data_IF_681611356976
#
_entry.id   IF_681611356976
#
_cell.length_a   1.000
_cell.length_b   1.000
_cell.length_c   1.000
_cell.angle_alpha   90.00
_cell.angle_beta   90.00
_cell.angle_gamma   90.00
#
_symmetry.space_group_name_H-M   'P 1'
#
loop_
_entity.id
_entity.type
_entity.pdbx_description
1 polymer ?
#
# COMPACT_ATOMS: atom_id res chain seq x y z
N UNK A 1 44.34 -28.07 -0.33
CA UNK A 1 42.76 -28.52 -0.04
C UNK A 1 41.96 -27.96 0.74
N UNK A 2 41.81 -27.85 2.13
CA UNK A 2 41.06 -27.00 2.56
C UNK A 2 40.67 -26.04 2.13
N UNK A 3 41.49 -24.73 1.58
CA UNK A 3 40.82 -23.51 1.50
C UNK A 3 40.44 -23.92 -0.21
N UNK A 4 40.62 -24.40 -0.87
CA UNK A 4 39.58 -24.65 -2.68
C UNK A 4 38.40 -24.95 -1.65
N UNK A 5 38.39 -26.03 -1.03
CA UNK A 5 37.00 -27.00 -0.97
C UNK A 5 36.29 -25.61 -0.10
N UNK A 6 36.22 -25.09 0.71
CA UNK A 6 35.86 -23.76 0.90
C UNK A 6 35.53 -22.52 -0.12
N UNK A 7 36.41 -22.57 -0.88
CA UNK A 7 36.20 -21.63 -1.86
C UNK A 7 35.29 -22.02 -2.54
N UNK A 8 35.37 -23.03 -2.85
CA UNK A 8 34.19 -23.70 -3.98
C UNK A 8 32.76 -23.83 -3.33
N UNK A 9 32.53 -24.13 -1.94
CA UNK A 9 31.28 -24.12 -1.25
C UNK A 9 30.82 -22.70 -1.51
N UNK A 10 31.60 -21.52 -1.02
CA UNK A 10 31.46 -20.09 -0.53
C UNK A 10 30.81 -19.86 -2.41
N UNK A 11 31.27 -20.37 -3.68
CA UNK A 11 30.74 -19.94 -5.01
C UNK A 11 29.72 -20.80 -4.97
N UNK A 12 29.78 -22.13 -4.86
CA UNK A 12 28.35 -22.68 -4.95
C UNK A 12 27.47 -21.83 -4.41
N UNK A 13 27.08 -21.79 -3.26
CA UNK A 13 26.20 -21.20 -1.81
C UNK A 13 25.80 -19.69 -2.99
N UNK A 14 26.84 -18.39 -3.14
CA UNK A 14 26.62 -17.64 -3.96
C UNK A 14 26.00 -17.76 -5.08
N UNK A 15 26.36 -18.70 -5.86
CA UNK A 15 25.68 -19.15 -7.34
C UNK A 15 24.38 -19.47 -6.96
N UNK A 16 23.90 -20.08 -6.19
CA UNK A 16 22.39 -20.30 -5.54
C UNK A 16 21.80 -19.50 -5.16
N UNK A 17 22.23 -18.45 -4.38
CA UNK A 17 21.26 -17.10 -3.89
C UNK A 17 20.98 -16.38 -4.77
N UNK A 18 22.16 -16.41 -5.86
CA UNK A 18 21.88 -15.80 -6.97
C UNK A 18 21.01 -16.02 -7.83
N UNK A 19 21.22 -17.33 -8.37
CA UNK A 19 19.89 -17.80 -9.44
C UNK A 19 18.63 -17.65 -8.63
N UNK A 20 18.73 -18.25 -6.99
CA UNK A 20 17.49 -18.22 -6.29
C UNK A 20 16.32 -17.20 -6.86
N UNK A 21 16.97 -15.56 -6.61
CA UNK A 21 16.76 -14.20 -6.62
C UNK A 21 16.34 -14.12 -8.03
N UNK A 22 16.06 -14.76 -8.74
CA UNK A 22 14.66 -14.91 -10.45
C UNK A 22 14.32 -16.06 -10.32
N UNK A 23 13.87 -16.84 -8.54
CA UNK A 23 12.36 -17.56 -8.63
C UNK A 23 11.67 -16.91 -7.92
N UNK A 24 10.10 -16.46 -7.83
CA UNK A 24 9.35 -15.97 -6.85
C UNK A 24 9.07 -17.12 -5.81
N UNK A 25 8.78 -16.77 -4.85
CA UNK A 25 8.68 -17.84 -3.64
C UNK A 25 7.28 -17.89 -3.94
N UNK A 26 6.38 -18.95 -4.42
CA UNK A 26 4.81 -19.05 -4.40
C UNK A 26 3.75 -19.00 -3.95
N UNK A 27 4.11 -19.01 -2.39
CA UNK A 27 3.02 -18.66 -1.46
C UNK A 27 3.52 -17.25 -0.64
N UNK A 28 4.72 -16.93 -0.62
CA UNK A 28 4.93 -15.60 -0.18
C UNK A 28 5.03 -14.57 -0.88
N UNK A 29 5.65 -14.53 -1.57
CA UNK A 29 5.62 -13.44 -2.36
C UNK A 29 4.55 -12.97 -3.44
N UNK A 30 3.92 -13.59 -4.02
CA UNK A 30 2.55 -14.03 -4.30
C UNK A 30 1.42 -13.80 -3.49
N UNK A 31 1.56 -14.21 -2.48
CA UNK A 31 0.60 -13.77 -1.98
C UNK A 31 0.33 -12.08 -1.41
N UNK A 32 1.85 -12.04 -0.95
CA UNK A 32 2.18 -9.85 -0.63
C UNK A 32 1.78 -9.65 -1.98
N UNK A 33 2.26 -9.57 -3.17
CA UNK A 33 1.53 -8.84 -4.30
C UNK A 33 0.52 -9.09 -4.44
N UNK A 34 -0.22 -10.43 -4.48
CA UNK A 34 -1.60 -10.16 -4.66
C UNK A 34 -2.93 -9.26 -3.46
N UNK A 35 -2.01 -9.18 -2.18
CA UNK A 35 -2.44 -8.16 -1.33
C UNK A 35 -2.52 -6.69 -1.33
N UNK A 36 -0.96 -6.76 -2.18
CA UNK A 36 -0.93 -4.89 -2.07
C UNK A 36 -1.77 -4.53 -3.64
N UNK A 37 -1.55 -5.67 -4.88
CA UNK A 37 -2.87 -4.88 -6.28
C UNK A 37 -4.14 -4.80 -5.83
N UNK A 38 -4.75 -5.56 -4.72
CA UNK A 38 -6.39 -5.87 -4.51
C UNK A 38 -6.59 -4.32 -3.29
N UNK A 39 -5.68 -4.64 -2.46
CA UNK A 39 -5.70 -3.63 -1.47
C UNK A 39 -5.49 -1.88 -2.13
N UNK A 40 -4.66 -1.70 -2.57
CA UNK A 40 -4.80 -0.30 -3.78
C UNK A 40 -5.70 -0.19 -4.56
N UNK A 41 -6.18 -0.99 -5.14
CA UNK A 41 -7.78 -1.29 -5.98
C UNK A 41 -8.74 -0.74 -5.81
N UNK A 42 -9.10 -1.64 -4.21
CA UNK A 42 -10.24 -1.45 -3.24
C UNK A 42 -9.99 0.25 -2.67
N UNK A 43 -9.22 0.29 -2.70
CA UNK A 43 -8.65 1.98 -2.16
C UNK A 43 -8.44 2.79 -3.15
N UNK A 44 -8.43 2.85 -3.98
CA UNK A 44 -8.55 3.45 -5.85
C UNK A 44 -10.39 3.35 -6.22
N UNK A 45 -10.40 2.68 -5.95
CA UNK A 45 -12.43 2.62 -6.24
C UNK A 45 -12.93 3.20 -5.17
N UNK A 46 -12.76 3.23 -3.57
CA UNK A 46 -13.16 4.22 -2.50
C UNK A 46 -13.01 5.09 -2.73
N UNK A 47 -11.58 5.66 -3.42
CA UNK A 47 -11.44 7.36 -3.40
C UNK A 47 -12.34 7.91 -4.20
N UNK A 48 -11.97 6.75 -5.89
CA UNK A 48 -12.96 7.27 -7.27
C UNK A 48 -14.21 7.80 -6.59
N UNK A 49 -15.21 6.69 -5.89
CA UNK A 49 -16.39 6.75 -5.71
C UNK A 49 -16.69 7.90 -4.43
N UNK A 50 -15.90 7.99 -4.23
CA UNK A 50 -16.11 9.20 -2.73
C UNK A 50 -16.43 10.72 -3.41
N UNK A 51 -15.03 10.99 -4.30
CA UNK A 51 -14.87 12.28 -5.92
C UNK A 51 -16.23 12.56 -6.49
N UNK A 52 -16.96 11.05 -6.51
CA UNK A 52 -18.21 11.05 -7.48
C UNK A 52 -19.20 11.50 -6.73
N UNK A 53 -19.42 11.13 -5.25
CA UNK A 53 -20.12 11.61 -4.36
C UNK A 53 -20.04 13.02 -4.48
N UNK A 54 -18.85 13.74 -3.97
CA UNK A 54 -18.44 15.40 -3.86
C UNK A 54 -18.58 15.79 -4.66
N UNK A 55 -18.73 15.65 -6.40
CA UNK A 55 -19.02 16.23 -7.75
C UNK A 55 -20.31 16.06 -7.77
N UNK A 56 -21.42 15.21 -7.67
CA UNK A 56 -22.59 15.22 -7.11
C UNK A 56 -23.25 16.49 -6.34
N UNK A 57 -22.39 16.37 -5.38
CA UNK A 57 -23.09 17.29 -3.97
C UNK A 57 -22.34 18.76 -4.24
N UNK A 58 -21.54 18.92 -5.23
CA UNK A 58 -21.62 20.12 -5.35
C UNK A 58 -21.70 20.80 -6.37
N UNK A 59 -21.95 20.20 -7.28
CA UNK A 59 -23.44 20.26 -8.17
C UNK A 59 -24.48 21.21 -7.56
N UNK A 60 -25.07 20.20 -6.67
CA UNK A 60 -25.86 20.82 -5.76
C UNK A 60 -26.07 21.76 -5.25
N UNK A 61 -25.09 22.15 -4.60
CA UNK A 61 -24.60 23.13 -3.93
C UNK A 61 -25.00 24.53 -4.91
N UNK A 62 -24.00 24.12 -5.72
CA UNK A 62 -24.23 25.34 -7.08
C UNK A 62 -24.97 25.88 -7.28
N UNK A 63 -26.36 24.36 -7.52
CA UNK A 63 -27.65 24.84 -8.03
C UNK A 63 -28.67 25.40 -7.38
N UNK A 64 -28.37 25.08 -6.14
CA UNK A 64 -29.49 25.20 -4.86
C UNK A 64 -29.52 27.02 -5.06
N UNK A 65 -27.96 27.77 -5.26
CA UNK A 65 -28.16 28.79 -4.92
C UNK A 65 -28.67 29.26 -6.54
N UNK A 66 -28.93 29.29 -7.43
CA UNK A 66 -29.18 29.87 -8.89
C UNK A 66 -30.88 29.62 -8.90
N UNK A 67 -31.75 28.88 -8.60
CA UNK A 67 -33.17 28.74 -8.38
C UNK A 67 -33.41 29.11 -8.02
N UNK A 68 -33.68 29.59 -6.64
CA UNK A 68 -34.53 30.76 -6.05
C UNK A 68 -34.28 32.42 -5.69
N UNK A 69 -35.21 33.19 -6.22
CA UNK A 69 -35.40 34.66 -5.82
C UNK A 69 -36.23 34.67 -4.26
N UNK A 70 -37.51 33.66 -4.34
CA UNK A 70 -37.67 33.86 -3.01
C UNK A 70 -38.21 32.55 -2.27
N UNK A 71 -37.24 31.60 -1.94
CA UNK A 71 -37.37 30.51 -1.07
C UNK A 71 -36.33 30.55 -0.30
N UNK A 72 -36.37 31.14 0.62
CA UNK A 72 -34.85 31.45 1.35
C UNK A 72 -35.51 30.28 2.68
N UNK A 73 -36.53 29.68 2.67
CA UNK A 73 -36.12 28.34 3.60
C UNK A 73 -35.63 27.63 3.42
N UNK A 74 -36.66 26.79 2.03
CA UNK A 74 -36.07 25.45 1.58
C UNK A 74 -34.24 25.49 1.12
N UNK A 75 -33.86 26.68 0.79
CA UNK A 75 -32.73 26.42 0.53
C UNK A 75 -31.70 26.44 1.44
N UNK A 76 -31.70 26.84 2.88
CA UNK A 76 -31.00 26.90 3.96
C UNK A 76 -31.02 25.60 4.72
N UNK A 77 -32.19 25.19 4.54
CA UNK A 77 -31.99 23.62 5.29
C UNK A 77 -31.48 22.20 4.68
N UNK A 78 -31.35 22.86 2.79
CA UNK A 78 -31.18 21.86 2.03
C UNK A 78 -29.15 21.77 2.48
N UNK A 79 -29.15 23.16 2.13
CA UNK A 79 -27.61 22.92 1.92
C UNK A 79 -26.84 23.01 3.35
N UNK A 80 -27.74 23.38 4.62
CA UNK A 80 -27.03 22.19 5.47
C UNK A 80 -26.89 20.40 5.76
N UNK A 81 -27.51 20.24 5.21
CA UNK A 81 -27.37 18.65 4.76
C UNK A 81 -26.45 18.42 4.05
N UNK A 82 -26.32 19.26 2.63
CA UNK A 82 -24.96 19.22 1.69
C UNK A 82 -23.80 19.11 2.40
N UNK A 83 -23.98 20.23 3.22
CA UNK A 83 -22.33 20.78 4.43
C UNK A 83 -21.46 19.45 4.48
N UNK A 84 -21.66 19.05 5.40
CA UNK A 84 -21.67 17.24 6.28
C UNK A 84 -21.03 16.69 5.58
N UNK A 85 -21.55 16.26 3.85
CA UNK A 85 -21.35 15.57 2.94
C UNK A 85 -20.35 15.84 1.96
N UNK A 86 -20.14 17.38 1.95
CA UNK A 86 -19.49 17.72 0.89
C UNK A 86 -17.75 17.75 1.74
N UNK A 87 -17.97 18.15 3.14
CA UNK A 87 -16.71 17.88 3.94
C UNK A 87 -16.12 16.80 4.15
N UNK A 88 -16.89 15.66 4.35
CA UNK A 88 -16.32 14.06 4.41
C UNK A 88 -16.16 13.80 3.35
N UNK A 89 -16.65 13.98 2.15
CA UNK A 89 -16.19 13.10 0.92
C UNK A 89 -14.62 14.21 0.89
N UNK A 90 -14.38 15.33 1.01
CA UNK A 90 -13.10 15.62 0.85
C UNK A 90 -12.25 15.11 2.13
N UNK A 91 -12.60 15.33 3.19
CA UNK A 91 -11.51 15.03 4.46
C UNK A 91 -11.71 13.28 4.24
N UNK A 92 -12.20 12.58 4.10
CA UNK A 92 -12.42 11.13 3.35
C UNK A 92 -11.17 10.44 2.47
N UNK A 93 -11.74 11.15 1.12
CA UNK A 93 -10.38 11.56 0.34
C UNK A 93 -9.01 11.69 0.24
N UNK A 94 -8.59 12.67 1.14
CA UNK A 94 -7.68 13.27 1.86
C UNK A 94 -7.14 11.71 2.39
N UNK A 95 -7.72 11.33 3.42
CA UNK A 95 -7.48 10.03 3.89
C UNK A 95 -7.17 9.04 3.19
N UNK A 96 -8.04 8.42 2.23
CA UNK A 96 -7.83 7.21 1.16
C UNK A 96 -6.31 7.66 -0.01
N UNK A 97 -5.95 8.68 0.14
CA UNK A 97 -4.88 8.82 -0.88
C UNK A 97 -3.62 9.03 -0.14
N UNK A 98 -3.59 9.16 1.06
CA UNK A 98 -2.61 8.99 2.07
C UNK A 98 -2.85 7.62 2.33
N UNK A 99 -3.77 6.50 2.32
CA UNK A 99 -3.68 5.13 2.35
C UNK A 99 -3.20 4.48 1.12
N UNK A 100 -3.15 4.57 0.09
CA UNK A 100 -2.97 4.84 -1.23
C UNK A 100 -1.77 4.69 -1.12
N UNK A 101 -0.94 5.85 -1.00
CA UNK A 101 0.40 6.74 -0.94
C UNK A 101 1.73 5.38 0.19
N UNK A 102 0.90 5.15 0.88
CA UNK A 102 1.33 4.26 2.04
C UNK A 102 1.97 3.32 1.56
N UNK A 103 0.45 2.03 1.01
CA UNK A 103 0.79 0.98 0.53
C UNK A 103 1.31 1.12 -0.86
N UNK A 104 1.63 1.82 -1.63
CA UNK A 104 2.51 2.22 -2.73
C UNK A 104 4.15 1.91 -2.00
N UNK A 105 3.97 2.64 -0.87
CA UNK A 105 5.72 2.48 -0.90
C UNK A 105 5.96 1.53 -0.05
N UNK A 106 5.26 0.79 0.53
CA UNK A 106 5.41 -0.08 1.09
C UNK A 106 5.56 -1.95 -0.05
N UNK A 107 4.34 -1.26 -1.33
CA UNK A 107 4.68 -2.60 -2.17
C UNK A 107 6.10 -2.06 -2.84
N UNK A 108 6.75 -1.08 -3.42
CA UNK A 108 7.98 -0.78 -3.68
C UNK A 108 8.94 -1.64 -2.87
N UNK A 109 8.92 -1.11 -1.46
CA UNK A 109 9.82 -1.55 -0.63
C UNK A 109 9.87 -3.17 -0.70
N UNK A 110 8.77 -4.18 -1.00
CA UNK A 110 8.82 -5.54 -1.30
C UNK A 110 9.51 -5.74 -2.48
N UNK A 111 8.82 -5.16 -3.73
CA UNK A 111 9.41 -5.59 -4.93
C UNK A 111 11.21 -5.17 -4.73
N UNK A 112 11.80 -3.81 -4.48
CA UNK A 112 13.42 -3.66 -4.06
C UNK A 112 13.62 -5.21 -3.24
N UNK A 113 12.99 -5.50 -2.04
CA UNK A 113 13.12 -6.74 -1.14
C UNK A 113 13.64 -7.93 -2.11
N UNK A 114 12.62 -7.81 -2.89
CA UNK A 114 12.50 -8.97 -3.28
C UNK A 114 13.83 -9.53 -4.50
N UNK A 115 13.39 -8.31 -5.40
CA UNK A 115 15.03 -8.02 -6.41
C UNK A 115 15.88 -8.35 -5.51
N UNK A 116 16.72 -7.46 -5.19
CA UNK A 116 17.85 -7.25 -4.41
C UNK A 116 18.49 -8.13 -3.33
N UNK A 117 17.73 -8.34 -2.77
CA UNK A 117 18.27 -8.92 -0.81
C UNK A 117 19.07 -10.12 -1.49
N UNK A 118 18.81 -11.12 -2.11
CA UNK A 118 19.47 -12.41 -2.15
C UNK A 118 20.85 -12.44 -3.29
N UNK A 119 20.97 -11.10 -4.24
CA UNK A 119 22.05 -10.74 -4.60
C UNK A 119 23.09 -9.63 -4.25
N UNK A 120 22.51 -9.44 -2.98
CA UNK A 120 23.34 -8.62 -1.85
C UNK A 120 24.41 -8.89 -1.33
N UNK A 121 22.91 -10.89 -0.71
CA UNK A 121 23.97 -11.29 0.04
C UNK A 121 24.29 -12.24 -0.54
N UNK A 122 24.79 -12.95 -2.11
CA UNK A 122 25.36 -13.42 -3.02
C UNK A 122 26.68 -12.93 -2.46
N UNK A 123 26.46 -11.14 -3.45
CA UNK A 123 27.83 -10.16 -3.98
C UNK A 123 28.87 -10.80 -2.48
N UNK A 124 27.87 -9.79 -0.87
CA UNK A 124 28.73 -10.44 0.20
C UNK A 124 29.54 -11.51 0.78
N UNK A 125 28.68 -12.51 0.20
CA UNK A 125 29.38 -13.96 0.21
C UNK A 125 30.43 -14.23 -0.49
N UNK A 126 30.44 -13.45 -1.79
CA UNK A 126 31.65 -13.75 -2.76
C UNK A 126 33.04 -13.17 -2.02
N UNK A 127 32.45 -11.51 -1.38
CA UNK A 127 34.18 -11.11 -0.26
C UNK A 127 34.68 -12.03 0.37
N UNK A 128 34.18 -13.35 1.00
CA UNK A 128 34.77 -14.23 1.57
C UNK A 128 35.39 -14.96 1.09
N UNK A 129 36.05 -15.32 -0.53
CA UNK A 129 37.22 -15.87 -1.01
C UNK A 129 38.30 -14.91 -0.81
N UNK A 130 38.59 -13.83 -1.30
CA UNK A 130 39.42 -12.86 -1.33
C UNK A 130 39.66 -13.12 0.17
N UNK A 131 39.03 -12.99 1.31
CA UNK A 131 39.19 -12.97 2.98
C UNK A 131 40.00 -14.23 3.23
N UNK A 132 39.46 -15.48 2.78
CA UNK A 132 40.16 -16.66 2.81
C UNK A 132 41.65 -17.22 2.52
N UNK A 133 41.67 -16.24 1.06
CA UNK A 133 43.35 -16.23 0.37
C UNK A 133 44.23 -15.31 0.78
N UNK A 134 43.39 -14.15 1.33
CA UNK A 134 44.45 -12.91 1.90
C UNK A 134 44.95 -13.50 3.47
N UNK A 135 44.54 -14.51 3.84
CA UNK A 135 44.63 -14.78 5.78
C UNK A 135 44.22 -13.70 6.61
N UNK A 136 42.99 -13.13 6.11
CA UNK A 136 42.63 -11.86 7.08
C UNK A 136 42.19 -12.94 8.02
N UNK A 137 43.18 -12.78 9.27
CA UNK A 137 42.84 -13.20 10.63
C UNK A 137 41.30 -12.44 11.29
N UNK A 138 40.57 -13.47 11.93
CA UNK A 138 39.53 -13.39 12.69
C UNK A 138 40.67 -13.08 14.21
N UNK A 139 39.80 -11.87 14.72
CA UNK A 139 38.92 -11.00 14.62
C UNK A 139 38.90 -10.10 13.40
N UNK A 140 38.69 -10.08 12.47
CA UNK A 140 38.12 -8.92 11.72
C UNK A 140 36.51 -8.66 11.69
N UNK A 141 36.76 -7.31 12.17
CA UNK A 141 35.51 -6.41 12.38
C UNK A 141 34.94 -6.31 11.19
N UNK A 142 35.44 -6.01 10.59
CA UNK A 142 34.52 -5.89 8.83
C UNK A 142 33.56 -7.53 8.27
N UNK A 143 34.73 -8.72 8.45
CA UNK A 143 34.05 -9.51 8.07
C UNK A 143 32.95 -9.86 9.08
N UNK A 144 33.29 -9.62 10.25
CA UNK A 144 32.17 -9.61 11.53
C UNK A 144 30.64 -8.76 10.76
N UNK A 145 31.17 -7.72 10.46
CA UNK A 145 29.83 -6.83 9.96
C UNK A 145 28.99 -7.38 8.63
N UNK A 146 29.91 -8.12 7.66
CA UNK A 146 29.49 -8.78 6.63
C UNK A 146 28.50 -9.94 6.62
N UNK A 147 28.75 -10.22 7.63
CA UNK A 147 28.01 -11.42 8.03
C UNK A 147 26.66 -11.61 8.79
N UNK A 148 26.84 -10.11 9.92
CA UNK A 148 25.60 -9.63 10.44
C UNK A 148 24.32 -9.22 9.26
N UNK A 149 25.16 -8.05 8.47
CA UNK A 149 24.58 -7.60 7.16
C UNK A 149 23.87 -8.33 5.79
N UNK A 150 24.61 -9.75 5.88
CA UNK A 150 24.02 -10.85 5.13
C UNK A 150 22.92 -11.56 5.87
N UNK A 151 22.91 -11.70 7.18
CA UNK A 151 21.50 -11.77 8.19
C UNK A 151 20.61 -11.30 8.30
N UNK A 152 20.76 -9.91 8.61
CA UNK A 152 19.77 -8.85 8.30
C UNK A 152 19.20 -8.71 6.70
N UNK A 153 19.92 -8.60 5.87
CA UNK A 153 18.95 -8.75 4.57
C UNK A 153 18.21 -10.00 4.17
N UNK A 154 18.78 -10.96 4.77
CA UNK A 154 17.80 -12.58 5.07
C UNK A 154 17.09 -12.20 5.33
N UNK A 155 17.04 -11.81 7.32
CA UNK A 155 15.51 -11.46 7.65
C UNK A 155 15.13 -10.92 7.01
N UNK A 156 15.19 -9.51 6.56
CA UNK A 156 14.53 -8.49 6.02
C UNK A 156 13.69 -8.79 4.86
N UNK A 157 14.14 -9.86 4.10
CA UNK A 157 13.59 -10.66 3.01
C UNK A 157 12.68 -11.17 2.97
N UNK A 158 12.56 -12.22 3.86
CA UNK A 158 11.40 -13.18 4.81
C UNK A 158 10.28 -11.80 5.60
N UNK A 159 10.80 -10.86 6.13
CA UNK A 159 10.07 -10.26 7.16
C UNK A 159 8.72 -9.12 6.44
N UNK A 160 9.46 -8.51 5.83
CA UNK A 160 8.76 -7.37 4.82
C UNK A 160 6.91 -8.28 4.26
N UNK A 161 7.67 -9.85 3.76
CA UNK A 161 6.29 -10.31 2.84
C UNK A 161 5.73 -11.18 4.19
N UNK A 162 6.05 -11.94 5.06
CA UNK A 162 5.56 -11.89 6.41
C UNK A 162 4.35 -10.92 6.72
N UNK A 163 4.55 -9.70 6.46
CA UNK A 163 4.05 -8.67 7.85
C UNK A 163 3.07 -8.12 6.93
N UNK A 164 3.06 -8.53 5.34
CA UNK A 164 1.92 -8.46 4.03
C UNK A 164 0.91 -9.65 4.64
N UNK A 165 1.45 -10.51 4.92
CA UNK A 165 0.04 -12.02 5.08
C UNK A 165 -0.45 -11.64 6.17
N UNK A 166 -0.11 -10.87 7.29
CA UNK A 166 -0.72 -10.75 8.39
C UNK A 166 -2.02 -9.25 7.77
N UNK A 167 -1.49 -8.19 6.97
CA UNK A 167 -1.91 -7.41 6.80
C UNK A 167 -3.08 -8.15 6.20
N UNK A 168 -2.95 -9.44 4.67
CA UNK A 168 -3.90 -9.61 4.54
C UNK A 168 -4.89 -10.56 4.61
N UNK A 169 -4.66 -10.90 6.22
CA UNK A 169 -5.57 -11.65 7.27
C UNK A 169 -6.21 -10.48 7.69
N UNK A 170 -5.84 -9.61 7.98
CA UNK A 170 -6.91 -8.65 8.90
C UNK A 170 -7.69 -7.97 7.63
N UNK A 171 -7.44 -7.30 6.65
CA UNK A 171 -7.71 -6.85 5.46
C UNK A 171 -9.53 -7.46 5.44
N UNK A 172 -9.36 -9.04 4.67
CA UNK A 172 -10.24 -10.05 3.96
C UNK A 172 -11.04 -10.08 5.22
N UNK A 173 -10.50 -10.23 6.65
CA UNK A 173 -11.50 -10.73 7.78
C UNK A 173 -12.02 -9.63 8.56
N UNK A 174 -11.78 -8.51 8.74
CA UNK A 174 -11.85 -6.88 9.02
C UNK A 174 -12.76 -6.49 8.74
N UNK A 175 -11.92 -5.92 7.30
CA UNK A 175 -12.34 -4.71 6.88
C UNK A 175 -12.68 -4.80 4.98
N UNK A 176 -12.65 -5.58 4.23
CA UNK A 176 -13.02 -5.75 3.39
C UNK A 176 -14.95 -5.96 2.81
N UNK A 177 -15.32 -6.44 3.87
CA UNK A 177 -16.88 -6.41 3.34
C UNK A 177 -16.92 -5.09 3.84
N UNK A 178 -16.70 -4.28 5.21
CA UNK A 178 -17.46 -3.08 5.27
C UNK A 178 -16.86 -1.86 4.30
N UNK A 179 -15.65 -2.19 3.88
CA UNK A 179 -15.36 -1.27 2.93
C UNK A 179 -16.40 -1.94 1.53
N UNK A 180 -15.86 -2.54 0.76
CA UNK A 180 -17.36 -2.95 -0.60
C UNK A 180 -18.61 -2.44 -0.05
N UNK A 181 -19.59 -2.24 0.82
CA UNK A 181 -20.64 -2.10 1.40
C UNK A 181 -20.90 -1.20 1.53
N UNK A 182 -19.63 -0.31 2.06
CA UNK A 182 -19.74 1.60 1.96
C UNK A 182 -19.54 1.56 0.81
N UNK A 183 -19.15 1.27 0.04
CA UNK A 183 -18.28 1.85 -1.61
C UNK A 183 -19.80 1.51 -2.20
N UNK A 184 -20.55 0.21 -2.32
CA UNK A 184 -21.66 0.26 -2.46
C UNK A 184 -22.74 0.77 -2.32
N UNK A 185 -22.98 1.20 -1.35
CA UNK A 185 -23.81 2.40 -1.07
C UNK A 185 -24.03 3.79 -1.19
N UNK A 186 -22.63 4.64 -1.57
CA UNK A 186 -22.14 5.43 -2.49
C UNK A 186 -22.18 5.25 -3.66
N UNK A 187 -22.00 4.38 -4.61
CA UNK A 187 -21.87 3.46 -5.34
C UNK A 187 -23.53 4.51 -6.28
N UNK A 188 -24.47 4.17 -5.03
CA UNK A 188 -25.74 4.30 -5.88
C UNK A 188 -26.03 5.62 -6.43
N UNK A 189 -24.94 6.67 -5.63
CA UNK A 189 -25.21 8.12 -5.58
C UNK A 189 -24.20 8.67 -7.10
N UNK A 190 -22.76 8.21 -6.75
CA UNK A 190 -21.93 8.19 -7.81
C UNK A 190 -21.99 8.13 -8.81
N UNK A 191 -22.72 6.58 -9.25
CA UNK A 191 -23.11 6.83 -10.82
C UNK A 191 -24.09 8.02 -11.34
N UNK A 192 -24.17 8.29 -10.53
CA UNK A 192 -25.20 9.54 -11.25
C UNK A 192 -24.38 10.77 -11.83
N UNK A 193 -23.02 11.24 -11.12
CA UNK A 193 -22.09 11.54 -11.95
C UNK A 193 -21.92 11.14 -13.31
N UNK A 194 -21.85 10.14 -13.35
CA UNK A 194 -21.23 9.18 -14.81
C UNK A 194 -22.08 9.55 -15.58
N UNK A 195 -23.43 9.55 -15.38
CA UNK A 195 -24.35 9.88 -16.63
C UNK A 195 -24.64 11.76 -16.83
N UNK A 196 -24.63 11.99 -15.88
CA UNK A 196 -23.92 14.05 -15.94
C UNK A 196 -23.01 14.08 -16.41
N UNK A 197 -21.48 13.69 -16.39
CA UNK A 197 -20.19 14.17 -16.79
C UNK A 197 -19.90 13.38 -18.21
N UNK A 198 -21.11 12.56 -18.77
CA UNK A 198 -21.13 11.81 -20.27
C UNK A 198 -21.61 12.81 -21.06
N UNK A 199 -22.10 14.28 -20.64
CA UNK A 199 -22.72 14.82 -21.53
C UNK A 199 -20.93 15.70 -22.09
N UNK A 200 -20.54 15.71 -23.25
CA UNK A 200 -19.95 16.01 -23.52
C UNK A 200 -19.77 17.96 -23.56
N UNK A 201 -19.43 18.76 -23.46
CA UNK A 201 -19.23 20.20 -23.91
C UNK A 201 -19.72 20.80 -25.15
N UNK A 202 -20.91 20.81 -25.33
CA UNK A 202 -21.24 20.85 -26.84
C UNK A 202 -20.17 22.14 -27.85
N UNK A 203 -19.83 22.02 -28.53
CA UNK A 203 -18.82 22.54 -29.40
C UNK A 203 -19.79 23.11 -30.70
N UNK A 204 -20.10 24.18 -31.05
CA UNK A 204 -20.99 24.72 -31.82
C UNK A 204 -21.94 24.29 -32.79
N UNK A 205 -23.08 24.24 -31.29
CA UNK A 205 -24.15 24.11 -31.93
C UNK A 205 -25.48 25.11 -30.97
N UNK A 206 -25.40 26.34 -32.19
CA UNK A 206 -27.09 27.69 -31.93
C UNK A 206 -27.13 27.12 -30.31
N UNK A 207 -26.60 28.69 -29.74
CA UNK A 207 -27.10 29.24 -28.22
C UNK A 207 -28.12 28.90 -27.91
N UNK A 208 -29.61 28.72 -28.88
CA UNK A 208 -30.38 29.64 -28.90
C UNK A 208 -31.37 28.00 -28.94
N UNK A 209 -31.20 26.79 -29.45
CA UNK A 209 -32.03 25.53 -29.55
C UNK A 209 -31.46 24.87 -28.76
N UNK A 210 -30.43 24.50 -28.09
CA UNK A 210 -29.67 24.26 -26.49
C UNK A 210 -30.23 24.50 -25.33
N UNK A 211 -31.18 26.19 -25.57
CA UNK A 211 -31.65 26.61 -24.25
C UNK A 211 -32.57 25.85 -23.54
N UNK A 212 -33.70 25.59 -24.18
CA UNK A 212 -35.16 25.49 -24.14
C UNK A 212 -35.63 23.58 -24.25
N UNK A 213 -34.89 22.60 -24.87
CA UNK A 213 -35.08 21.56 -24.57
C UNK A 213 -33.94 20.82 -23.63
N UNK A 214 -32.52 21.10 -23.59
CA UNK A 214 -31.44 20.59 -22.97
C UNK A 214 -31.88 21.09 -21.36
N UNK A 215 -32.00 22.27 -21.25
CA UNK A 215 -32.07 23.26 -19.93
C UNK A 215 -33.58 22.60 -19.02
N UNK A 216 -34.65 22.03 -19.44
CA UNK A 216 -35.37 21.43 -18.70
C UNK A 216 -35.15 19.96 -18.61
N UNK A 217 -34.39 19.20 -19.04
CA UNK A 217 -33.71 17.89 -18.84
C UNK A 217 -32.61 17.68 -18.16
N UNK A 218 -31.74 19.27 -17.56
CA UNK A 218 -31.39 18.96 -16.77
C UNK A 218 -31.52 19.30 -15.32
N UNK A 219 -32.90 20.05 -15.19
CA UNK A 219 -33.08 20.90 -13.90
C UNK A 219 -33.98 19.60 -13.78
N UNK A 220 -34.62 19.00 -14.52
CA UNK A 220 -35.08 17.97 -14.02
C UNK A 220 -34.45 16.29 -13.30
N UNK A 221 -32.86 16.40 -13.74
CA UNK A 221 -31.91 15.73 -13.41
C UNK A 221 -31.76 15.84 -12.20
N UNK A 222 -31.20 17.13 -11.81
CA UNK A 222 -30.64 17.79 -10.90
C UNK A 222 -31.33 17.55 -9.70
N UNK A 223 -33.19 17.78 -9.82
CA UNK A 223 -33.70 17.71 -9.34
C UNK A 223 -33.97 15.95 -8.40
N UNK A 224 -33.69 15.67 -9.44
CA UNK A 224 -33.46 13.87 -9.13
C UNK A 224 -32.60 13.54 -8.13
N UNK A 225 -31.68 13.71 -8.52
CA UNK A 225 -29.75 13.77 -7.93
C UNK A 225 -30.33 14.22 -6.67
N UNK A 226 -30.93 15.25 -6.38
CA UNK A 226 -31.01 16.53 -5.13
C UNK A 226 -31.69 15.16 -3.94
N UNK A 227 -33.26 15.05 -4.66
CA UNK A 227 -33.97 14.13 -3.83
C UNK A 227 -33.41 13.02 -3.81
N UNK A 228 -32.39 12.03 -4.27
CA UNK A 228 -31.72 10.70 -3.81
C UNK A 228 -30.97 11.61 -3.02
N UNK A 229 -30.14 11.85 -3.12
CA UNK A 229 -29.07 12.63 -2.07
C UNK A 229 -29.47 12.42 -0.87
N UNK A 230 -30.79 13.52 -0.80
CA UNK A 230 -31.84 13.64 0.39
C UNK A 230 -32.50 13.13 1.33
N UNK A 231 -33.09 11.77 0.48
CA UNK A 231 -33.49 10.17 0.91
C UNK A 231 -32.49 9.76 0.99
N UNK A 232 -31.38 9.56 1.34
CA UNK A 232 -30.33 8.75 1.36
C UNK A 232 -29.53 9.49 2.47
N UNK A 233 -29.57 9.93 2.40
CA UNK A 233 -28.29 11.53 3.47
C UNK A 233 -27.79 10.20 4.61
N UNK A 234 -28.51 10.00 5.58
CA UNK A 234 -28.47 9.28 6.56
C UNK A 234 -27.12 8.04 6.37
N UNK A 235 -27.68 7.83 5.23
CA UNK A 235 -26.91 6.24 4.33
C UNK A 235 -25.68 6.86 4.00
N UNK A 236 -25.27 7.90 3.35
CA UNK A 236 -23.78 8.37 2.88
C UNK A 236 -23.50 8.81 4.07
N UNK A 237 -23.79 9.79 4.93
CA UNK A 237 -22.96 9.97 6.05
C UNK A 237 -22.48 8.97 6.56
N UNK A 238 -23.23 7.77 6.80
CA UNK A 238 -22.75 6.59 7.48
C UNK A 238 -22.15 5.73 6.97
N UNK A 239 -21.96 5.93 5.36
CA UNK A 239 -20.98 4.84 4.54
C UNK A 239 -19.51 6.10 4.70
N UNK A 240 -19.61 7.13 4.54
CA UNK A 240 -18.69 8.16 4.29
C UNK A 240 -17.63 8.27 5.99
N UNK A 241 -18.41 8.23 7.25
CA UNK A 241 -18.18 7.98 8.32
C UNK A 241 -17.66 6.23 8.65
N UNK A 242 -17.70 5.46 8.03
CA UNK A 242 -17.74 3.98 8.12
C UNK A 242 -16.05 3.99 7.35
N UNK A 243 -16.23 4.20 6.07
CA UNK A 243 -14.60 4.54 5.39
C UNK A 243 -14.00 5.11 6.05
N UNK A 244 -14.03 6.41 6.54
CA UNK A 244 -12.93 6.99 7.21
C UNK A 244 -12.35 6.16 8.14
N UNK A 245 -12.82 5.48 9.16
CA UNK A 245 -12.92 4.95 10.34
C UNK A 245 -11.87 3.86 9.78
N UNK A 246 -12.56 3.17 8.64
CA UNK A 246 -12.18 2.00 8.15
C UNK A 246 -10.41 2.23 7.91
N UNK A 247 -10.06 3.05 6.64
CA UNK A 247 -8.80 3.53 6.39
C UNK A 247 -8.14 3.84 6.98
N UNK A 248 -8.46 5.34 7.90
CA UNK A 248 -7.64 5.60 9.08
C UNK A 248 -7.17 4.45 9.51
N UNK A 249 -8.28 3.39 10.14
CA UNK A 249 -7.48 2.37 10.86
C UNK A 249 -6.70 1.32 10.59
N UNK A 250 -7.30 0.70 8.80
CA UNK A 250 -6.02 0.37 8.13
C UNK A 250 -4.52 1.18 7.80
N UNK A 251 -4.41 2.44 7.95
CA UNK A 251 -3.67 3.08 8.17
C UNK A 251 -2.87 3.08 9.00
N UNK A 252 -3.49 3.31 10.26
CA UNK A 252 -2.73 2.79 11.85
C UNK A 252 -2.02 1.88 11.97
N UNK A 253 -2.74 0.49 11.29
CA UNK A 253 -2.50 -0.79 11.59
C UNK A 253 -1.09 -0.82 10.79
N UNK A 254 -0.91 -0.71 9.53
CA UNK A 254 -0.48 -0.82 8.12
C UNK A 254 1.24 0.33 8.78
N UNK A 255 1.02 1.10 9.14
CA UNK A 255 2.37 2.09 9.18
C UNK A 255 2.49 2.04 10.64
N UNK A 256 1.77 2.50 11.35
CA UNK A 256 2.13 1.96 13.03
C UNK A 256 2.64 1.00 13.24
N UNK A 257 1.51 -0.33 13.62
CA UNK A 257 1.48 -1.29 14.63
C UNK A 257 2.72 -1.95 13.79
N UNK A 258 2.04 -2.53 12.30
CA UNK A 258 2.83 -3.82 12.08
C UNK A 258 4.51 -3.21 11.98
N UNK A 259 4.93 -2.13 11.65
CA UNK A 259 6.45 -1.97 11.10
C UNK A 259 6.77 -1.62 12.38
N UNK A 260 6.41 -1.06 13.43
CA UNK A 260 6.62 -1.22 14.70
C UNK A 260 6.85 -2.60 15.28
N UNK A 261 6.29 -3.38 14.91
CA UNK A 261 6.23 -4.69 15.28
C UNK A 261 7.54 -5.45 14.60
N UNK A 262 7.68 -5.31 13.47
CA UNK A 262 8.84 -5.58 12.95
C UNK A 262 9.95 -4.62 13.20
N UNK A 263 10.31 -4.07 13.73
CA UNK A 263 11.48 -3.58 14.11
C UNK A 263 11.38 -4.18 15.53
N UNK A 264 10.54 -3.68 16.19
CA UNK A 264 10.91 -5.30 17.29
C UNK A 264 11.62 -6.27 17.43
N UNK A 265 10.56 -7.25 16.49
CA UNK A 265 11.06 -8.29 15.76
C UNK A 265 12.49 -8.29 15.47
N UNK A 266 13.22 -7.34 14.66
CA UNK A 266 14.18 -7.17 13.67
C UNK A 266 15.47 -6.77 15.01
N UNK A 267 14.87 -5.99 16.03
CA UNK A 267 16.07 -6.02 17.44
C UNK A 267 16.17 -6.89 18.58
N UNK A 268 14.91 -7.39 18.28
CA UNK A 268 15.01 -8.71 19.03
C UNK A 268 16.30 -9.80 18.19
N UNK A 269 15.98 -10.14 17.16
CA UNK A 269 16.98 -11.07 16.20
C UNK A 269 18.07 -11.24 16.10
N UNK A 270 18.30 -9.24 16.28
CA UNK A 270 19.46 -8.97 16.32
C UNK A 270 20.66 -9.16 17.55
N UNK A 271 19.71 -8.96 18.73
CA UNK A 271 19.89 -8.99 19.89
C UNK A 271 20.21 -10.50 20.34
N UNK A 272 19.33 -11.73 19.54
CA UNK A 272 19.96 -13.44 19.89
C UNK A 272 20.97 -13.53 19.89
N UNK A 273 21.21 -14.50 20.53
CA UNK A 273 22.85 -14.74 20.78
C UNK A 273 22.94 -15.89 19.38
N UNK A 274 21.87 -16.41 18.52
CA UNK A 274 22.09 -16.90 17.58
C UNK A 274 23.03 -16.03 16.13
N UNK A 275 22.83 -14.99 16.20
CA UNK A 275 23.86 -13.81 15.50
C UNK A 275 25.22 -14.40 15.76
N UNK A 276 25.46 -14.46 17.24
CA UNK A 276 26.43 -14.21 17.57
C UNK A 276 27.65 -15.55 17.41
N UNK A 277 26.31 -16.42 17.70
CA UNK A 277 26.46 -18.31 17.31
C UNK A 277 26.95 -18.34 15.53
N UNK A 278 26.65 -17.68 14.96
CA UNK A 278 26.46 -17.77 13.74
C UNK A 278 27.44 -17.66 13.09
N UNK A 279 27.78 -15.86 13.46
CA UNK A 279 28.82 -14.75 13.28
C UNK A 279 30.39 -15.71 14.00
N UNK A 280 30.49 -16.33 14.87
CA UNK A 280 31.46 -16.90 15.41
C UNK A 280 31.34 -18.39 14.91
N UNK A 281 30.94 -19.16 14.50
CA UNK A 281 30.83 -20.12 13.74
C UNK A 281 31.70 -19.95 11.79
N UNK A 282 30.85 -18.93 11.45
CA UNK A 282 31.68 -18.66 10.00
C UNK A 282 33.54 -17.79 10.38
N UNK A 283 33.45 -17.30 11.62
CA UNK A 283 35.07 -16.97 11.42
C UNK A 283 35.82 -17.91 11.66
N UNK A 284 35.39 -18.64 12.38
CA UNK A 284 35.95 -19.56 13.12
C UNK A 284 36.85 -20.63 11.71
N UNK A 285 35.74 -20.69 10.61
CA UNK A 285 36.30 -20.99 9.10
C UNK A 285 37.50 -20.18 8.50
N UNK A 286 37.52 -19.23 9.20
CA UNK A 286 38.82 -18.39 8.80
C UNK A 286 39.87 -18.36 9.64
N UNK A 287 40.11 -18.58 11.25
CA UNK A 287 40.77 -18.85 12.16
C UNK A 287 41.34 -20.25 12.42
N UNK A 288 40.90 -21.46 12.13
CA UNK A 288 41.05 -22.59 11.92
C UNK A 288 42.67 -23.11 11.80
N UNK A 289 43.71 -23.36 12.99
CA UNK A 289 44.97 -23.58 12.38
C UNK A 289 45.63 -24.04 11.62
N UNK A 290 44.82 -25.39 11.45
CA UNK A 290 45.24 -26.44 9.94
C UNK A 290 45.26 -25.62 8.75
N UNK A 291 44.67 -24.07 8.13
CA UNK A 291 44.62 -23.65 7.56
C UNK A 291 46.09 -23.28 6.48
N UNK A 292 46.75 -23.20 7.24
CA UNK A 292 48.64 -22.38 7.40
C UNK A 292 49.60 -23.47 7.33
N UNK A 293 49.32 -25.11 7.93
CA UNK A 293 50.32 -25.62 7.48
C UNK A 293 51.03 -26.19 6.58
N UNK A 294 49.84 -26.31 5.51
CA UNK A 294 49.90 -26.75 4.24
C UNK A 294 50.58 -26.37 3.00
N UNK A 295 51.19 -25.39 2.69
CA UNK A 295 51.64 -25.31 1.33
C UNK A 295 53.05 -26.15 1.40
#
# INVERSE_FOLDING_TARGET
>A
MKKMMLSLLILLLSMGLYLASFVEIPVVDRQSDAYFAGTLKSATLAYATTRGVNAVVSVLKESEVQVSPAGVGLTIAAGQILDPIDDMTERLSSVIVMAIVSLGIQKIGFELGAAFSFKLVAALILLFIPALWLNLRAPNPMLRLAVRFCYFLLVLRFLLPASSLVNDYLYENLFKAKIEDSVKSLSVISSDYKEMSTMEPEGERGFFSSLTGAVGTRIEKTKQAFSRVLENAEGVITSLLSLTTLYVALFIIQVLFIPLGMLWLLTNLARSPTIDLLTDRVLALFGSPDLGERL
#
